data_IF_853944384970
#
_entry.id   IF_853944384970
#
_cell.length_a   1.000
_cell.length_b   1.000
_cell.length_c   1.000
_cell.angle_alpha   90.00
_cell.angle_beta   90.00
_cell.angle_gamma   90.00
#
_symmetry.space_group_name_H-M   'P 1'
#
loop_
_entity.id
_entity.type
_entity.pdbx_description
1 polymer ?
#
# COMPACT_ATOMS: atom_id res chain seq x y z
N UNK A 1 -13.59 20.27 -6.47
CA UNK A 1 -13.92 19.14 -6.11
C UNK A 1 -13.20 19.57 -5.23
N UNK A 2 -13.73 18.66 -3.43
CA UNK A 2 -12.50 18.85 -2.53
C UNK A 2 -11.58 18.06 -2.73
N UNK A 3 -10.43 18.80 -1.77
CA UNK A 3 -8.95 17.73 -1.71
C UNK A 3 -9.26 16.44 -1.53
N UNK A 4 -10.18 15.69 -0.55
CA UNK A 4 -10.52 14.19 -0.54
C UNK A 4 -11.26 13.97 -1.80
N UNK A 5 -11.96 14.32 -2.20
CA UNK A 5 -12.97 13.85 -3.67
C UNK A 5 -10.87 13.40 -4.42
N UNK A 6 -10.15 14.40 -4.61
CA UNK A 6 -8.93 14.32 -5.87
C UNK A 6 -8.61 13.22 -5.01
N UNK A 7 -8.28 12.87 -3.84
CA UNK A 7 -7.50 12.25 -3.38
C UNK A 7 -7.92 11.00 -3.33
N UNK A 8 -9.41 10.25 -3.46
CA UNK A 8 -9.99 8.91 -3.43
C UNK A 8 -10.23 9.16 -5.10
N UNK A 9 -10.32 9.95 -5.75
CA UNK A 9 -9.92 9.60 -7.20
C UNK A 9 -8.85 9.14 -7.69
N UNK A 10 -7.70 9.46 -7.30
CA UNK A 10 -6.10 9.16 -7.87
C UNK A 10 -5.85 7.69 -6.57
N UNK A 11 -6.37 7.43 -5.69
CA UNK A 11 -6.64 6.37 -4.66
C UNK A 11 -7.34 5.18 -5.73
N UNK A 12 -8.48 5.24 -5.88
CA UNK A 12 -9.49 4.43 -6.69
C UNK A 12 -9.02 4.29 -8.57
N UNK A 13 -8.25 5.30 -9.47
CA UNK A 13 -8.19 5.60 -10.41
C UNK A 13 -5.95 4.92 -10.88
N UNK A 14 -5.60 4.30 -9.55
CA UNK A 14 -4.43 4.99 -9.45
C UNK A 14 -3.25 4.22 -10.63
N UNK A 15 -2.75 4.48 -11.32
CA UNK A 15 -1.62 4.37 -12.36
C UNK A 15 -0.49 3.74 -11.81
N UNK A 16 0.45 4.28 -10.52
CA UNK A 16 1.60 4.40 -10.07
C UNK A 16 1.59 3.64 -8.63
N UNK A 17 1.54 2.27 -8.25
CA UNK A 17 1.31 2.43 -6.86
C UNK A 17 2.65 1.30 -6.58
N UNK A 18 2.75 1.83 -5.33
CA UNK A 18 3.94 1.40 -4.65
C UNK A 18 3.53 0.07 -3.59
N UNK A 19 4.34 -1.17 -3.85
CA UNK A 19 4.33 -1.96 -2.56
C UNK A 19 5.36 -2.04 -1.31
N UNK A 20 4.95 -1.87 -0.40
CA UNK A 20 6.27 -2.27 0.71
C UNK A 20 6.29 -2.96 1.57
N UNK A 21 7.20 -4.04 1.12
CA UNK A 21 7.28 -5.31 1.66
C UNK A 21 7.12 -6.33 0.91
N UNK A 22 6.94 -5.94 -0.35
CA UNK A 22 6.51 -6.92 -1.60
C UNK A 22 7.87 -7.77 -1.58
N UNK A 23 7.46 -9.57 -1.91
CA UNK A 23 8.26 -10.88 -1.62
C UNK A 23 7.51 -11.51 -2.28
N UNK A 24 8.35 -12.61 -3.17
CA UNK A 24 8.06 -13.57 -3.72
C UNK A 24 7.70 -14.75 -2.77
N UNK A 25 8.27 -14.95 -1.33
CA UNK A 25 8.08 -15.84 -0.57
C UNK A 25 6.36 -16.29 -0.02
N UNK A 26 5.85 -15.30 0.21
CA UNK A 26 3.90 -15.28 0.59
C UNK A 26 3.17 -15.95 -0.94
N UNK A 27 3.69 -15.38 -1.98
CA UNK A 27 2.67 -15.15 -3.01
C UNK A 27 1.73 -13.80 -3.31
N UNK A 28 1.24 -12.96 -2.31
CA UNK A 28 0.60 -11.91 -2.48
C UNK A 28 0.87 -10.71 -3.42
N UNK A 29 2.51 -10.43 -3.77
CA UNK A 29 2.78 -10.03 -4.44
C UNK A 29 2.24 -10.63 -5.72
N UNK A 30 2.40 -11.41 -5.76
CA UNK A 30 2.52 -12.35 -7.43
C UNK A 30 0.55 -12.68 -7.76
N UNK A 31 0.25 -12.56 -6.61
CA UNK A 31 -1.61 -12.58 -6.91
C UNK A 31 -1.89 -10.98 -7.40
N UNK A 32 -1.53 -10.19 -6.46
CA UNK A 32 -1.84 -9.11 -7.16
C UNK A 32 -1.38 -8.33 -8.43
N UNK A 33 0.27 -9.43 -8.91
CA UNK A 33 0.07 -8.86 -10.30
C UNK A 33 -0.56 -9.69 -11.17
N UNK A 34 -0.74 -11.13 -10.96
CA UNK A 34 -1.82 -11.79 -11.42
C UNK A 34 -3.52 -11.54 -11.69
N UNK A 35 -3.78 -10.65 -11.07
CA UNK A 35 -5.60 -9.98 -10.89
C UNK A 35 -5.30 -8.65 -11.66
N UNK A 36 -4.32 -7.92 -11.53
CA UNK A 36 -4.12 -6.79 -12.44
C UNK A 36 -3.79 -6.88 -13.83
N UNK A 37 -2.80 -7.93 -14.47
CA UNK A 37 -2.90 -8.86 -15.21
C UNK A 37 -4.26 -9.20 -16.03
N UNK A 38 -5.00 -9.91 -15.68
CA UNK A 38 -6.22 -10.73 -15.59
C UNK A 38 -8.18 -9.71 -15.70
N UNK A 39 -7.40 -8.40 -15.37
CA UNK A 39 -8.60 -7.18 -14.76
C UNK A 39 -7.80 -6.48 -16.65
N UNK A 40 -6.74 -6.46 -16.94
CA UNK A 40 -6.03 -5.82 -18.08
C UNK A 40 -5.58 -3.93 -17.60
N UNK A 41 -4.79 -4.09 -16.27
CA UNK A 41 -4.62 -3.11 -15.72
C UNK A 41 -3.94 -2.74 -15.84
N UNK A 42 -3.58 -1.17 -16.78
CA UNK A 42 -2.72 0.03 -17.15
C UNK A 42 -1.87 0.14 -15.61
N UNK A 43 -1.08 -0.41 -14.71
CA UNK A 43 -0.84 0.07 -13.44
C UNK A 43 0.44 -0.49 -13.41
N UNK A 44 1.43 0.47 -12.98
CA UNK A 44 2.66 -0.21 -12.94
C UNK A 44 3.21 0.36 -11.70
N UNK A 45 3.87 -1.07 -10.62
CA UNK A 45 3.66 -0.85 -9.80
C UNK A 45 5.73 -1.21 -9.40
N UNK A 46 5.59 -0.63 -8.27
CA UNK A 46 7.01 -0.31 -7.38
C UNK A 46 7.14 -0.97 -6.12
N UNK A 47 7.70 -2.54 -6.24
CA UNK A 47 8.00 -3.00 -4.98
C UNK A 47 9.01 -2.20 -3.82
N UNK A 48 9.02 -2.49 -2.92
CA UNK A 48 9.79 -1.65 -2.01
C UNK A 48 10.11 -3.06 -1.08
N UNK A 49 11.50 -4.07 -1.70
CA UNK A 49 11.94 -4.35 -0.93
C UNK A 49 14.01 -4.43 -0.29
N UNK A 50 13.90 -4.08 0.50
CA UNK A 50 15.82 -4.45 0.81
C UNK A 50 16.72 -5.29 0.52
N UNK A 51 16.16 -6.86 0.44
CA UNK A 51 16.92 -7.68 0.25
C UNK A 51 17.02 -7.87 -1.44
N UNK A 52 16.39 -7.41 -2.28
CA UNK A 52 15.91 -7.85 -3.31
C UNK A 52 16.66 -6.48 -4.45
N UNK A 53 16.79 -6.79 -5.60
CA UNK A 53 16.42 -6.04 -6.84
C UNK A 53 15.13 -5.87 -7.25
N UNK A 54 14.69 -7.36 -7.64
CA UNK A 54 13.55 -7.86 -8.26
C UNK A 54 13.21 -8.38 -7.56
N UNK A 55 11.24 -8.14 -7.56
CA UNK A 55 10.47 -9.19 -6.69
C UNK A 55 9.42 -9.76 -8.08
N UNK A 56 8.90 -11.56 -8.34
CA UNK A 56 8.23 -11.67 -9.78
C UNK A 56 8.22 -10.77 -10.67
N UNK A 57 9.40 -10.81 -10.84
CA UNK A 57 9.56 -9.83 -12.47
C UNK A 57 9.81 -8.68 -12.39
N UNK A 58 9.41 -8.02 -11.52
CA UNK A 58 9.48 -6.53 -11.30
C UNK A 58 11.02 -6.24 -10.44
N UNK A 59 11.20 -4.76 -11.15
CA UNK A 59 12.00 -4.29 -10.62
C UNK A 59 11.95 -3.64 -9.05
N UNK A 60 12.57 -3.76 -8.00
CA UNK A 60 12.53 -3.09 -7.02
C UNK A 60 13.26 -2.19 -6.30
N UNK A 61 13.06 -1.27 -5.77
CA UNK A 61 13.21 -0.22 -4.63
C UNK A 61 14.22 -1.09 -3.42
N UNK A 62 15.42 -0.78 -3.01
CA UNK A 62 15.63 -1.23 -1.59
C UNK A 62 14.87 -0.38 -0.94
N UNK A 63 14.88 0.63 -0.91
CA UNK A 63 14.20 1.39 0.22
C UNK A 63 12.92 2.23 0.00
N UNK A 64 12.03 3.00 0.21
CA UNK A 64 11.15 4.08 0.09
C UNK A 64 11.64 5.21 -0.55
N UNK A 65 12.48 5.56 -0.14
CA UNK A 65 13.45 6.47 -0.16
C UNK A 65 13.63 6.32 -1.72
N UNK A 66 14.33 5.10 -2.20
CA UNK A 66 14.43 5.36 -3.47
C UNK A 66 13.06 5.13 -4.84
N UNK A 67 11.89 5.27 -4.63
CA UNK A 67 10.96 5.59 -5.12
C UNK A 67 10.90 6.66 -5.64
N UNK A 68 10.07 6.52 -6.72
CA UNK A 68 10.15 7.97 -7.98
C UNK A 68 9.16 9.12 -6.94
N UNK A 69 10.16 10.29 -6.96
CA UNK A 69 9.55 11.00 -6.75
C UNK A 69 8.04 12.10 -7.36
N UNK A 70 7.14 12.14 -6.48
CA UNK A 70 5.85 12.77 -6.96
C UNK A 70 5.05 12.05 -8.25
N UNK A 71 5.25 10.83 -8.50
CA UNK A 71 5.01 9.59 -8.93
C UNK A 71 3.68 8.77 -8.26
N UNK A 72 3.94 8.01 -7.10
CA UNK A 72 3.17 7.03 -6.68
C UNK A 72 1.75 7.84 -6.13
N UNK A 73 0.90 7.12 -6.70
CA UNK A 73 -0.64 7.72 -6.31
C UNK A 73 -0.94 7.18 -4.93
N UNK A 74 -0.57 5.82 -4.26
CA UNK A 74 -0.59 5.52 -3.40
C UNK A 74 0.28 4.49 -2.97
N UNK A 75 0.83 4.12 -1.50
CA UNK A 75 1.56 2.82 -0.90
C UNK A 75 0.68 1.49 -0.80
N UNK A 76 0.16 0.78 -0.69
CA UNK A 76 0.09 -0.90 -0.37
C UNK A 76 0.94 -1.26 0.95
N UNK A 77 0.57 -1.44 1.79
CA UNK A 77 1.79 -1.87 2.99
C UNK A 77 1.88 -3.34 3.25
N UNK A 78 2.50 -4.20 3.08
CA UNK A 78 2.76 -5.85 3.16
C UNK A 78 3.86 -5.85 4.64
N UNK A 79 4.24 -5.19 5.38
CA UNK A 79 4.89 -5.12 6.36
C UNK A 79 4.63 -5.47 7.65
N UNK A 80 5.25 -6.08 8.84
CA UNK A 80 4.97 -6.77 10.10
C UNK A 80 3.90 -5.77 10.95
N UNK A 81 3.36 -5.96 11.66
CA UNK A 81 2.28 -4.63 12.17
C UNK A 81 3.30 -3.97 12.97
N UNK A 82 4.66 -4.56 13.63
CA UNK A 82 5.76 -3.75 14.37
C UNK A 82 6.33 -2.60 13.71
N UNK A 83 6.26 -2.60 12.31
CA UNK A 83 7.09 -1.80 11.14
C UNK A 83 6.11 -0.54 10.43
N UNK A 84 5.15 -0.64 10.54
CA UNK A 84 3.85 0.05 10.06
C UNK A 84 3.97 1.41 10.47
N UNK A 85 3.97 1.88 11.33
CA UNK A 85 4.20 3.20 11.89
C UNK A 85 5.57 4.18 11.52
N UNK A 86 6.72 3.47 11.24
CA UNK A 86 8.02 3.99 10.90
C UNK A 86 7.81 3.74 9.18
N UNK A 87 7.22 3.03 8.13
CA UNK A 87 6.73 3.14 6.51
C UNK A 87 5.85 3.99 6.72
N UNK A 88 4.89 4.37 7.72
CA UNK A 88 3.68 5.21 7.32
C UNK A 88 4.97 6.66 7.30
N UNK A 89 5.89 7.13 8.70
CA UNK A 89 6.24 7.86 8.45
C UNK A 89 7.37 8.32 7.24
N UNK A 90 8.07 7.32 6.62
CA UNK A 90 9.23 7.26 5.34
C UNK A 90 8.22 7.54 4.59
N UNK A 91 6.81 7.07 4.19
CA UNK A 91 6.24 7.41 2.75
C UNK A 91 5.67 8.69 3.11
N UNK A 92 5.08 9.01 4.28
CA UNK A 92 4.94 10.62 4.27
C UNK A 92 5.69 11.96 4.14
N UNK A 93 7.19 11.31 4.63
CA UNK A 93 8.26 12.28 4.29
C UNK A 93 8.30 12.68 2.71
N UNK A 94 8.14 11.40 1.66
CA UNK A 94 7.85 11.29 0.40
C UNK A 94 7.19 12.22 -0.05
N UNK A 95 5.81 12.41 0.50
CA UNK A 95 4.88 12.92 0.20
C UNK A 95 3.81 11.78 0.08
N UNK A 96 3.44 10.34 0.19
CA UNK A 96 3.03 9.48 -0.08
C UNK A 96 1.87 9.54 1.27
N UNK A 97 0.75 10.03 0.94
CA UNK A 97 -0.67 10.12 1.72
C UNK A 97 -1.21 9.11 1.39
N UNK A 98 -1.51 8.48 0.66
CA UNK A 98 -2.63 7.64 -0.06
C UNK A 98 -1.96 6.06 0.39
N UNK A 99 -2.37 5.79 1.80
CA UNK A 99 -2.44 3.98 1.93
C UNK A 99 -3.57 2.99 2.09
N UNK A 100 -2.72 1.98 1.50
CA UNK A 100 -3.56 0.71 1.57
C UNK A 100 -2.92 -0.01 2.58
N UNK A 101 -3.22 -0.46 3.71
CA UNK A 101 -2.41 -1.34 5.05
C UNK A 101 -3.22 -2.54 5.12
N UNK A 102 -2.57 -3.88 4.28
CA UNK A 102 -2.97 -4.87 4.75
C UNK A 102 -2.38 -5.89 5.83
N UNK A 103 -1.75 -5.49 6.34
CA UNK A 103 -1.01 -6.25 7.55
C UNK A 103 -2.29 -6.47 8.83
N UNK A 104 -2.46 -7.65 9.20
CA UNK A 104 -3.08 -7.90 10.24
C UNK A 104 -2.17 -7.48 12.02
N UNK A 105 -3.38 -7.92 12.83
CA UNK A 105 -2.53 -7.96 14.51
C UNK A 105 -3.01 -6.66 14.65
N UNK A 106 -4.38 -6.20 14.51
CA UNK A 106 -4.75 -4.79 15.04
C UNK A 106 -6.40 -4.96 15.59
N UNK A 107 -7.62 -4.72 15.53
CA UNK A 107 -8.35 -4.76 16.36
C UNK A 107 -9.11 -6.61 16.49
N UNK A 108 -8.79 -7.03 15.49
CA UNK A 108 -9.17 -8.68 15.52
C UNK A 108 -8.51 -9.45 16.38
N UNK A 109 -7.38 -9.11 17.11
CA UNK A 109 -6.71 -9.59 18.08
C UNK A 109 -6.92 -9.34 19.49
N UNK A 110 -7.96 -8.41 19.72
CA UNK A 110 -8.40 -7.99 20.96
C UNK A 110 -8.09 -6.27 21.44
N UNK A 111 -8.07 -6.41 23.12
CA UNK A 111 -7.39 -5.17 23.18
C UNK A 111 -6.23 -4.30 22.87
N UNK A 112 -5.30 -5.33 22.58
CA UNK A 112 -3.87 -4.84 22.65
C UNK A 112 -3.70 -4.60 20.87
N UNK A 113 -4.49 -4.84 20.51
CA UNK A 113 -4.50 -4.56 18.65
C UNK A 113 -5.69 -3.77 18.56
N UNK A 114 -6.64 -3.46 19.31
CA UNK A 114 -6.84 -2.17 19.18
C UNK A 114 -6.47 -0.44 19.58
N UNK A 115 -5.19 -1.28 20.58
CA UNK A 115 -4.57 -0.13 20.82
C UNK A 115 -3.47 0.07 19.66
N UNK A 116 -3.27 -0.73 19.17
CA UNK A 116 -1.86 -0.57 18.05
C UNK A 116 -3.05 -0.02 16.71
N UNK A 117 -3.76 -0.31 16.73
CA UNK A 117 -4.98 0.79 15.45
C UNK A 117 -5.44 2.16 15.68
N UNK A 118 -5.56 1.81 16.83
CA UNK A 118 -5.90 3.39 17.15
C UNK A 118 -4.47 4.17 17.10
N UNK A 119 -3.51 4.14 17.44
CA UNK A 119 -2.08 4.36 17.36
C UNK A 119 -1.75 4.91 16.05
N UNK A 120 -2.34 3.76 14.41
CA UNK A 120 -2.41 4.09 13.42
C UNK A 120 -3.00 4.94 12.93
N UNK A 121 -4.47 5.04 13.40
CA UNK A 121 -5.60 6.25 12.69
C UNK A 121 -5.26 7.35 13.03
N UNK A 122 -4.66 7.52 14.64
CA UNK A 122 -4.29 8.62 15.21
C UNK A 122 -3.04 9.41 14.44
N UNK A 123 -2.38 8.55 13.81
CA UNK A 123 -0.88 8.67 13.29
C UNK A 123 -1.73 9.66 12.03
N UNK A 124 -2.12 8.78 10.84
CA UNK A 124 -2.26 9.08 9.61
C UNK A 124 -3.62 10.09 9.61
N UNK A 125 -4.33 10.20 10.82
CA UNK A 125 -5.28 11.71 10.82
C UNK A 125 -4.19 12.97 11.14
N UNK A 126 -3.69 13.00 12.22
CA UNK A 126 -2.56 14.16 12.49
C UNK A 126 -1.48 14.42 11.45
N UNK A 127 -1.18 13.33 10.23
CA UNK A 127 -0.13 13.70 9.43
C UNK A 127 -1.54 13.85 7.84
N UNK A 128 -2.27 14.04 8.01
CA UNK A 128 -3.21 14.03 6.72
C UNK A 128 -3.29 12.93 5.85
N UNK A 129 -3.22 11.76 6.49
CA UNK A 129 -2.99 10.42 5.52
C UNK A 129 -4.62 10.15 5.16
N UNK A 130 -4.52 9.62 4.28
CA UNK A 130 -5.90 8.26 3.75
C UNK A 130 -5.75 6.61 3.77
N UNK A 131 -6.24 6.78 4.79
CA UNK A 131 -5.63 4.93 5.17
C UNK A 131 -7.04 4.13 4.92
N UNK A 132 -7.01 3.06 4.15
CA UNK A 132 -7.61 1.95 3.81
C UNK A 132 -7.42 0.56 4.61
N UNK A 133 -8.02 -0.02 5.24
CA UNK A 133 -7.17 -0.68 6.24
C UNK A 133 -7.69 -0.32 7.60
N UNK A 134 -6.28 -1.58 8.62
CA UNK A 134 -5.61 -2.49 8.63
C UNK A 134 -6.59 -3.62 7.73
N UNK A 135 -5.75 -4.70 8.04
CA UNK A 135 -6.06 -5.86 7.79
C UNK A 135 -7.56 -6.31 6.98
N UNK A 136 -7.18 -5.96 5.69
CA UNK A 136 -8.07 -5.85 4.47
C UNK A 136 -7.32 -7.09 3.32
N UNK A 137 -8.48 -7.21 1.99
CA UNK A 137 -7.60 -7.98 1.09
C UNK A 137 -7.48 -7.38 -0.22
N UNK A 138 -7.47 -5.80 0.27
CA UNK A 138 -7.50 -4.76 -0.84
C UNK A 138 -8.66 -4.60 -1.69
N UNK A 139 -8.98 -3.88 -3.00
CA UNK A 139 -9.96 -3.87 -3.73
C UNK A 139 -9.89 -3.74 -5.31
N UNK A 140 -10.68 -4.28 -6.14
CA UNK A 140 -10.87 -4.33 -7.67
C UNK A 140 -11.66 -2.63 -7.96
N UNK A 141 -11.11 -2.31 -9.10
CA UNK A 141 -11.65 -0.95 -9.73
C UNK A 141 -12.23 -1.95 -11.20
N UNK A 142 -13.06 -2.96 -11.66
CA UNK A 142 -13.01 -3.02 -12.77
C UNK A 142 -13.70 -1.83 -14.08
N UNK A 143 -13.66 -0.88 -13.44
CA UNK A 143 -14.16 0.25 -14.43
C UNK A 143 -13.23 1.10 -15.02
N UNK A 144 -11.75 1.21 -13.53
CA UNK A 144 -11.01 2.03 -14.23
C UNK A 144 -9.49 0.92 -14.22
N UNK A 145 -10.20 -0.55 -14.54
CA UNK A 145 -9.44 -1.94 -14.56
C UNK A 145 -8.11 -1.70 -13.44
N UNK A 146 -8.15 -1.58 -12.47
CA UNK A 146 -7.29 -1.92 -10.95
C UNK A 146 -7.40 -2.55 -10.36
N UNK A 147 -6.69 -3.58 -10.15
CA UNK A 147 -6.96 -4.58 -8.75
C UNK A 147 -5.19 -4.52 -7.60
N UNK A 148 -6.00 -4.34 -6.58
CA UNK A 148 -4.85 -3.98 -5.42
C UNK A 148 -5.32 -5.75 -4.70
N UNK A 149 -5.81 -6.42 -5.19
CA UNK A 149 -6.38 -7.97 -4.80
C UNK A 149 -5.31 -8.89 -4.33
N UNK A 150 -5.55 -9.22 -2.78
CA UNK A 150 -4.84 -10.33 -2.55
C UNK A 150 -4.95 -11.73 -2.76
N UNK A 151 -6.38 -11.45 -3.14
CA UNK A 151 -6.88 -13.20 -2.76
C UNK A 151 -6.97 -13.81 -4.53
#
# INVERSE_FOLDING_TARGET
>A
MSDLQKRLQRFFNAHHIAVVGASAKNGWFANVLANAAWIGADTRFYPVNPGADEVCGVGACRSIAALPEGVIDFAAILVKEEQVLDVLAQLRSRGIVNVLLFSSGYGETGAAGREKQRAVEDYCRREGMLLMGPNCLGYMNFHARISMFLG
#
